data_IF_799013400393
#
_entry.id   IF_799013400393
#
_cell.length_a   1.000
_cell.length_b   1.000
_cell.length_c   1.000
_cell.angle_alpha   90.00
_cell.angle_beta   90.00
_cell.angle_gamma   90.00
#
_symmetry.space_group_name_H-M   'P 1'
#
loop_
_entity.id
_entity.type
_entity.pdbx_description
1 polymer ?
#
# COMPACT_ATOMS: atom_id res chain seq x y z
N UNK A 1 -2.87 -14.42 0.19
CA UNK A 1 -2.01 -13.22 -0.76
C UNK A 1 -0.54 -12.80 0.35
N UNK A 2 -0.43 -12.22 1.89
CA UNK A 2 0.98 -11.63 2.03
C UNK A 2 2.25 -12.82 2.06
N UNK A 3 1.39 -14.10 2.23
CA UNK A 3 2.74 -15.50 2.02
C UNK A 3 3.35 -15.34 0.40
N UNK A 4 2.70 -14.99 -0.33
CA UNK A 4 3.41 -14.61 -1.99
C UNK A 4 3.98 -13.71 -2.10
N UNK A 5 3.77 -12.99 -1.47
CA UNK A 5 4.72 -11.41 -1.37
C UNK A 5 6.09 -11.50 0.11
N UNK A 6 5.53 -12.43 0.75
CA UNK A 6 7.08 -12.34 1.86
C UNK A 6 8.37 -12.78 1.37
N UNK A 7 8.77 -12.27 0.36
CA UNK A 7 10.13 -12.89 -0.05
C UNK A 7 10.26 -12.33 -1.59
N UNK A 8 8.91 -11.14 -1.75
CA UNK A 8 9.67 -10.22 -3.07
C UNK A 8 9.97 -9.01 -2.24
N UNK A 9 10.86 -8.52 -3.42
CA UNK A 9 11.30 -6.89 -3.20
C UNK A 9 10.21 -6.09 -4.26
N UNK A 10 9.97 -4.95 -3.72
CA UNK A 10 9.59 -4.18 -3.57
C UNK A 10 9.74 -3.33 -4.88
N UNK A 11 9.43 -3.03 -6.52
CA UNK A 11 9.53 -2.76 -7.53
C UNK A 11 10.19 -0.89 -7.27
N UNK A 12 11.40 -0.34 -7.95
CA UNK A 12 12.07 0.76 -7.82
C UNK A 12 11.00 1.35 -7.85
N UNK A 13 9.76 1.09 -8.67
CA UNK A 13 9.09 2.52 -9.18
C UNK A 13 7.91 2.90 -7.50
N UNK A 14 8.04 2.20 -6.73
CA UNK A 14 7.43 2.19 -5.64
C UNK A 14 7.97 3.38 -4.51
N UNK A 15 9.04 3.72 -4.89
CA UNK A 15 9.36 4.60 -3.80
C UNK A 15 9.39 6.08 -4.63
N UNK A 16 8.59 6.18 -5.93
CA UNK A 16 8.13 7.34 -6.57
C UNK A 16 6.89 7.58 -5.85
N UNK A 17 6.04 6.52 -5.02
CA UNK A 17 4.61 6.75 -4.46
C UNK A 17 5.03 6.87 -2.79
N UNK A 18 5.83 7.13 -2.32
CA UNK A 18 6.55 6.58 -0.90
C UNK A 18 6.02 5.24 -0.46
N UNK A 19 6.19 4.33 -1.18
CA UNK A 19 6.27 2.93 -0.34
C UNK A 19 7.22 2.53 -0.27
N UNK A 20 7.02 2.00 1.52
CA UNK A 20 8.49 1.36 1.60
C UNK A 20 8.04 -0.25 1.99
N UNK A 21 6.82 -0.60 2.01
CA UNK A 21 6.33 -1.77 2.53
C UNK A 21 5.81 -2.37 1.48
N UNK A 22 5.01 -3.81 1.35
CA UNK A 22 3.81 -4.43 1.39
C UNK A 22 3.21 -3.57 1.77
N UNK A 23 2.69 -3.90 2.87
CA UNK A 23 1.52 -3.24 3.43
C UNK A 23 1.29 -1.74 2.82
N UNK A 24 2.33 -0.92 3.02
CA UNK A 24 1.86 0.29 1.93
C UNK A 24 0.95 0.71 0.62
N UNK A 25 1.77 -0.71 0.13
CA UNK A 25 1.12 -1.31 -1.08
C UNK A 25 0.30 -1.37 -1.54
N UNK A 26 -0.60 -2.76 -0.53
CA UNK A 26 -1.84 -2.89 -0.36
C UNK A 26 -2.70 -2.06 0.30
N UNK A 27 -2.64 -1.23 1.55
CA UNK A 27 -3.36 -0.08 1.65
C UNK A 27 -3.17 1.11 0.81
N UNK A 28 -2.13 1.68 -0.11
CA UNK A 28 -2.59 2.66 -1.06
C UNK A 28 -3.35 2.25 -2.25
N UNK A 29 -3.29 1.17 -2.85
CA UNK A 29 -4.42 0.28 -3.79
C UNK A 29 -5.59 0.70 -3.51
N UNK A 30 -5.80 0.41 -1.87
CA UNK A 30 -7.42 0.60 -1.53
C UNK A 30 -8.04 1.98 -1.64
N UNK A 31 -6.77 2.88 -0.85
CA UNK A 31 -6.80 4.58 -0.91
C UNK A 31 -7.12 4.78 -1.95
N UNK A 32 -6.61 4.67 -3.30
CA UNK A 32 -6.57 4.82 -4.44
C UNK A 32 -8.12 5.24 -5.46
N UNK A 33 -9.27 4.21 -4.61
CA UNK A 33 -10.73 4.28 -5.39
C UNK A 33 -11.30 5.16 -5.22
N UNK A 34 -11.59 6.28 -5.60
CA UNK A 34 -12.72 7.52 -4.81
C UNK A 34 -13.64 6.64 -4.61
N UNK A 35 -14.05 5.59 -4.42
CA UNK A 35 -15.23 5.60 -3.60
C UNK A 35 -14.99 5.06 -2.07
N UNK A 36 -13.72 5.05 -1.72
CA UNK A 36 -13.15 4.81 -0.46
C UNK A 36 -12.93 5.69 -0.11
N UNK A 37 -13.90 5.93 1.27
CA UNK A 37 -13.72 7.40 2.14
C UNK A 37 -12.47 7.46 3.19
N UNK A 38 -12.72 6.09 3.75
CA UNK A 38 -12.03 5.23 5.32
C UNK A 38 -11.38 3.97 5.37
N UNK A 39 -10.17 3.74 5.71
CA UNK A 39 -9.82 2.34 6.04
C UNK A 39 -9.18 2.25 7.18
N UNK A 40 -9.63 1.07 7.63
CA UNK A 40 -9.52 0.39 9.21
C UNK A 40 -8.06 -0.77 9.44
N UNK A 41 -7.26 -0.60 9.39
CA UNK A 41 -6.46 -1.80 9.08
C UNK A 41 -6.16 -2.13 10.29
N UNK A 42 -6.77 -3.53 10.86
CA UNK A 42 -6.38 -4.80 11.94
C UNK A 42 -4.94 -4.81 12.21
N UNK A 43 -4.74 -4.61 13.45
CA UNK A 43 -3.39 -5.02 13.05
C UNK A 43 -2.82 -4.99 15.04
N UNK A 44 -2.12 -5.86 15.54
CA UNK A 44 -1.95 -6.54 16.85
C UNK A 44 -0.67 -6.13 17.65
N UNK A 45 0.12 -5.58 16.28
CA UNK A 45 1.89 -5.24 16.41
C UNK A 45 1.75 -3.97 15.82
N UNK A 46 2.31 -3.13 16.77
CA UNK A 46 3.08 -1.89 16.98
C UNK A 46 3.87 -1.68 15.70
N UNK A 47 4.55 -2.45 15.30
CA UNK A 47 5.34 -2.00 13.70
C UNK A 47 4.31 -2.02 12.45
N UNK A 48 3.62 -2.92 12.84
CA UNK A 48 2.62 -2.78 11.71
C UNK A 48 1.53 -1.66 11.89
N UNK A 49 1.12 -1.27 13.00
CA UNK A 49 0.53 0.05 13.38
C UNK A 49 1.02 1.15 12.39
N UNK A 50 2.52 1.49 13.14
CA UNK A 50 3.71 2.58 12.39
C UNK A 50 3.23 2.19 11.22
N UNK A 51 3.50 1.41 10.13
CA UNK A 51 3.84 0.57 9.12
C UNK A 51 2.34 1.31 8.01
N UNK A 52 1.33 1.17 8.82
CA UNK A 52 -0.05 0.97 8.21
C UNK A 52 -0.21 2.61 7.85
N UNK A 53 0.18 3.56 9.26
CA UNK A 53 0.35 4.66 9.46
C UNK A 53 0.53 5.63 8.13
N UNK A 54 1.80 5.06 7.87
CA UNK A 54 2.44 5.92 6.36
C UNK A 54 2.29 5.63 5.19
N UNK A 55 0.92 4.44 5.10
CA UNK A 55 0.19 4.42 3.88
C UNK A 55 -0.66 5.56 3.68
N UNK A 56 -1.15 6.56 4.71
CA UNK A 56 -1.69 7.62 4.60
C UNK A 56 -1.03 8.68 4.17
N UNK A 57 0.34 8.55 4.32
CA UNK A 57 1.17 9.74 3.90
C UNK A 57 1.79 9.55 3.09
N UNK A 58 2.25 11.09 2.45
CA UNK A 58 2.92 11.62 1.47
C UNK A 58 1.86 11.53 0.09
N UNK A 59 2.85 11.39 -1.23
CA UNK A 59 1.63 10.94 -2.37
C UNK A 59 0.30 10.61 -2.20
N UNK A 60 -0.65 10.88 -2.99
CA UNK A 60 -1.64 10.53 -2.96
C UNK A 60 -1.38 9.37 -3.70
N UNK A 61 -2.43 8.08 -4.00
CA UNK A 61 -2.39 7.16 -4.38
C UNK A 61 -3.86 7.78 -5.94
N UNK A 62 -3.47 7.50 -7.60
CA UNK A 62 -4.53 7.56 -7.88
C UNK A 62 -5.09 6.59 -8.98
N UNK A 63 -5.26 7.21 -9.48
CA UNK A 63 -6.23 5.23 -10.37
C UNK A 63 -5.10 4.65 -11.43
N UNK A 64 -4.75 5.97 -11.67
CA UNK A 64 -3.33 5.25 -12.76
C UNK A 64 -2.16 4.35 -12.03
N UNK A 65 -1.93 4.72 -10.82
CA UNK A 65 -0.63 4.20 -10.15
C UNK A 65 -1.90 2.60 -9.60
N UNK A 66 -2.99 3.14 -9.31
CA UNK A 66 -3.55 1.33 -9.10
C UNK A 66 -3.83 0.88 -9.91
N UNK A 67 -3.94 1.02 -11.27
CA UNK A 67 -3.71 0.20 -12.11
C UNK A 67 -2.65 -1.08 -12.71
N UNK A 68 -1.67 -0.07 -12.73
CA UNK A 68 -0.20 -0.51 -11.93
C UNK A 68 -0.10 -1.71 -10.82
N UNK A 69 -0.74 -1.35 -9.85
CA UNK A 69 -0.24 -1.98 -8.90
C UNK A 69 -1.34 -3.57 -8.91
N UNK A 70 -2.27 -3.40 -9.43
CA UNK A 70 -3.14 -4.27 -10.05
C UNK A 70 -2.65 -5.25 -10.87
N UNK A 71 -1.78 -4.66 -11.91
CA UNK A 71 -0.90 -6.08 -12.78
C UNK A 71 0.13 -6.94 -12.15
N UNK A 72 0.44 -6.60 -10.37
CA UNK A 72 1.34 -7.34 -9.52
C UNK A 72 0.55 -8.27 -8.93
N UNK A 73 -1.26 -8.31 -8.71
CA UNK A 73 -2.09 -8.36 -7.53
C UNK A 73 -2.26 -9.78 -8.46
#
# INVERSE_FOLDING_TARGET
>A
MFRSFKNQTLPNWCKDYDISSWGQFFLKYIIANPAVTNIIPATSKSKNMLDNSFAGIGRVADLKIQKRMLEML
#
